data_IF_252466338761
#
_entry.id   IF_252466338761
#
_cell.length_a   1.000
_cell.length_b   1.000
_cell.length_c   1.000
_cell.angle_alpha   90.00
_cell.angle_beta   90.00
_cell.angle_gamma   90.00
#
_symmetry.space_group_name_H-M   'P 1'
#
loop_
_entity.id
_entity.type
_entity.pdbx_description
1 polymer ?
#
# COMPACT_ATOMS: atom_id res chain seq x y z
N UNK A 1 15.67 10.22 -19.30
CA UNK A 1 14.63 9.56 -19.00
C UNK A 1 13.18 10.33 -19.31
N UNK A 2 12.84 10.19 -20.71
CA UNK A 2 11.64 11.15 -21.42
C UNK A 2 10.10 10.12 -20.41
N UNK A 3 9.51 11.05 -19.73
CA UNK A 3 8.07 10.99 -19.53
C UNK A 3 7.77 11.08 -20.24
N UNK A 4 6.69 9.45 -20.47
CA UNK A 4 6.16 9.54 -21.40
C UNK A 4 4.11 10.39 -21.08
N UNK A 5 3.58 11.35 -21.08
CA UNK A 5 2.33 11.56 -21.11
C UNK A 5 1.42 10.09 -21.37
N UNK A 6 0.88 9.44 -20.39
CA UNK A 6 0.19 8.14 -20.51
C UNK A 6 -1.04 8.89 -21.11
N UNK A 7 -1.94 8.58 -22.58
CA UNK A 7 -2.77 8.92 -23.27
C UNK A 7 -3.87 8.41 -22.26
N UNK A 8 -5.01 9.01 -23.30
CA UNK A 8 -6.24 8.64 -22.55
C UNK A 8 -6.37 6.85 -23.19
N UNK A 9 -5.87 6.85 -24.46
CA UNK A 9 -6.34 4.83 -24.70
C UNK A 9 -5.26 4.38 -23.81
N UNK A 10 -4.07 4.53 -23.43
CA UNK A 10 -3.46 3.36 -22.51
C UNK A 10 -4.48 3.60 -21.44
N UNK A 11 -4.95 4.48 -20.86
CA UNK A 11 -5.65 4.24 -19.46
C UNK A 11 -6.91 3.53 -19.42
N UNK A 12 -7.27 3.67 -21.10
CA UNK A 12 -8.63 3.00 -21.31
C UNK A 12 -8.77 1.59 -21.66
N UNK A 13 -7.38 1.29 -22.20
CA UNK A 13 -7.01 0.27 -22.40
C UNK A 13 -6.53 -0.75 -21.24
N UNK A 14 -5.95 -0.34 -20.36
CA UNK A 14 -5.51 -1.18 -18.95
C UNK A 14 -6.81 -1.08 -18.18
N UNK A 15 -7.55 0.02 -18.31
CA UNK A 15 -8.76 -0.31 -17.45
C UNK A 15 -9.89 -1.70 -18.30
N UNK A 16 -9.54 -1.35 -19.44
CA UNK A 16 -10.39 -2.87 -19.86
C UNK A 16 -9.43 -4.35 -19.49
N UNK A 17 -8.33 -4.34 -19.99
CA UNK A 17 -7.28 -5.70 -19.17
C UNK A 17 -8.03 -5.60 -17.78
N UNK A 18 -7.97 -4.66 -16.75
CA UNK A 18 -8.45 -4.43 -15.63
C UNK A 18 -9.62 -5.46 -15.43
N UNK A 19 -11.01 -4.50 -16.10
CA UNK A 19 -12.07 -5.24 -16.20
C UNK A 19 -11.97 -6.99 -16.88
N UNK A 20 -11.21 -7.32 -17.16
CA UNK A 20 -11.53 -8.42 -17.84
C UNK A 20 -11.11 -9.41 -16.63
N UNK A 21 -10.11 -9.26 -16.06
CA UNK A 21 -9.63 -9.50 -15.39
C UNK A 21 -10.23 -9.87 -13.85
N UNK A 22 -10.87 -8.85 -13.66
CA UNK A 22 -11.90 -8.99 -12.66
C UNK A 22 -13.12 -9.66 -12.84
N UNK A 23 -13.25 -10.01 -14.10
CA UNK A 23 -14.39 -10.95 -14.35
C UNK A 23 -14.48 -12.28 -14.52
N UNK A 24 -12.92 -12.48 -14.37
CA UNK A 24 -12.52 -14.24 -14.73
C UNK A 24 -11.98 -14.86 -15.82
N UNK A 25 -11.90 -13.62 -16.83
CA UNK A 25 -11.57 -14.10 -18.21
C UNK A 25 -10.05 -14.05 -18.42
N UNK A 26 -9.64 -14.16 -17.55
CA UNK A 26 -7.69 -14.11 -17.80
C UNK A 26 -7.07 -15.18 -17.64
N UNK A 27 -5.87 -15.49 -18.55
CA UNK A 27 -5.10 -17.00 -17.94
C UNK A 27 -4.02 -16.85 -16.86
N UNK A 28 -4.44 -15.20 -16.31
CA UNK A 28 -3.95 -15.48 -15.31
C UNK A 28 -4.37 -15.75 -13.77
N UNK A 29 -4.06 -16.81 -12.80
CA UNK A 29 -5.08 -17.43 -12.30
C UNK A 29 -4.92 -16.21 -10.86
N UNK A 30 -6.21 -15.98 -10.64
CA UNK A 30 -6.72 -14.90 -9.49
C UNK A 30 -5.78 -15.32 -8.50
N UNK A 31 -5.08 -14.53 -7.89
CA UNK A 31 -4.66 -14.53 -6.59
C UNK A 31 -6.03 -14.74 -5.66
N UNK A 32 -6.03 -16.56 -4.88
CA UNK A 32 -7.35 -17.06 -4.18
C UNK A 32 -7.90 -15.63 -3.55
N UNK A 33 -8.78 -14.71 -4.18
CA UNK A 33 -10.04 -13.90 -3.13
C UNK A 33 -10.80 -14.45 -1.64
N UNK A 34 -10.22 -15.17 -1.37
CA UNK A 34 -10.38 -15.89 -0.22
C UNK A 34 -10.28 -15.19 1.00
N UNK A 35 -9.76 -14.25 1.00
CA UNK A 35 -9.41 -13.03 2.15
C UNK A 35 -10.16 -11.63 2.08
N UNK A 36 -10.60 -11.55 0.70
CA UNK A 36 -11.01 -9.87 -0.08
C UNK A 36 -12.77 -9.58 0.73
N UNK A 37 -12.71 -9.49 1.60
CA UNK A 37 -14.26 -8.82 2.51
C UNK A 37 -14.68 -7.52 1.70
N UNK A 38 -14.02 -6.46 1.12
CA UNK A 38 -14.26 -5.41 0.39
C UNK A 38 -13.50 -4.55 -0.56
N UNK A 39 -13.20 -5.19 -1.18
CA UNK A 39 -12.38 -5.36 -2.55
C UNK A 39 -11.64 -3.86 -2.41
N UNK A 40 -10.75 -4.12 -1.21
CA UNK A 40 -10.43 -2.63 -1.26
C UNK A 40 -9.17 -2.65 -2.35
N UNK A 41 -8.37 -1.60 -2.97
CA UNK A 41 -7.56 -1.42 -4.04
C UNK A 41 -6.67 0.07 -2.93
N UNK A 42 -5.03 -0.16 -3.32
CA UNK A 42 -4.09 1.13 -2.45
C UNK A 42 -3.88 1.62 -4.16
N UNK A 43 -3.71 2.78 -4.06
CA UNK A 43 -3.55 3.58 -5.41
C UNK A 43 -2.37 4.56 -4.52
N UNK A 44 -0.74 4.62 -5.20
CA UNK A 44 0.23 5.26 -5.21
C UNK A 44 1.11 5.60 -6.00
N UNK A 45 1.40 7.43 -5.73
CA UNK A 45 2.44 7.76 -6.87
C UNK A 45 3.48 7.02 -6.95
N UNK A 46 3.96 6.74 -8.14
CA UNK A 46 5.45 6.45 -8.46
C UNK A 46 6.46 6.90 -8.10
N UNK A 47 6.77 8.32 -8.09
CA UNK A 47 7.35 9.45 -7.62
C UNK A 47 7.58 9.62 -6.22
N UNK A 48 6.09 9.56 -5.52
CA UNK A 48 6.26 9.84 -4.30
C UNK A 48 6.77 8.91 -3.09
N UNK A 49 7.56 9.31 -1.75
CA UNK A 49 7.78 8.36 -1.00
C UNK A 49 6.87 8.63 0.80
N UNK A 50 7.12 7.97 1.67
CA UNK A 50 7.29 8.03 2.95
C UNK A 50 5.15 8.17 2.86
N UNK A 51 4.74 7.53 2.40
CA UNK A 51 3.15 6.91 2.23
C UNK A 51 2.63 8.19 1.43
N UNK A 52 3.65 9.60 0.87
CA UNK A 52 2.72 10.84 0.72
C UNK A 52 1.98 10.34 -0.55
N UNK A 53 0.58 10.74 -0.74
CA UNK A 53 -0.43 10.37 -1.74
C UNK A 53 -0.68 9.30 -2.16
N UNK A 54 -0.84 8.26 -1.18
CA UNK A 54 -1.34 6.91 -1.29
C UNK A 54 -2.51 6.97 -0.82
N UNK A 55 -3.73 6.87 -1.48
CA UNK A 55 -5.04 6.79 -1.16
C UNK A 55 -5.58 5.18 -1.34
N UNK A 56 -6.77 4.96 -0.64
CA UNK A 56 -7.34 3.68 -0.85
C UNK A 56 -8.88 3.73 -1.08
N UNK A 57 -9.00 2.59 -2.26
CA UNK A 57 -10.22 2.90 -2.76
C UNK A 57 -10.96 1.19 -2.95
N UNK A 58 -12.57 1.56 -2.59
CA UNK A 58 -13.35 0.14 -3.30
C UNK A 58 -13.63 -0.06 -4.57
N UNK A 59 -14.00 1.25 -5.49
CA UNK A 59 -14.44 0.85 -6.77
C UNK A 59 -13.09 1.30 -7.32
N UNK A 60 -13.66 0.93 -9.21
CA UNK A 60 -12.63 1.66 -10.26
C UNK A 60 -13.25 3.25 -10.69
N UNK A 61 -14.20 3.25 -10.51
CA UNK A 61 -14.82 4.92 -10.99
C UNK A 61 -14.05 5.86 -10.28
N UNK A 62 -13.96 5.59 -8.61
CA UNK A 62 -13.03 6.18 -7.89
C UNK A 62 -11.75 6.89 -7.73
N UNK A 63 -11.09 5.42 -8.37
CA UNK A 63 -9.79 5.52 -8.66
C UNK A 63 -9.47 6.50 -9.90
N UNK A 64 -10.37 5.83 -10.91
CA UNK A 64 -10.18 6.69 -11.98
C UNK A 64 -10.62 8.15 -12.33
N UNK A 65 -11.37 8.39 -11.58
CA UNK A 65 -11.51 9.65 -11.05
C UNK A 65 -10.39 10.66 -10.14
N UNK A 66 -9.90 9.54 -9.19
CA UNK A 66 -8.53 9.99 -8.71
C UNK A 66 -7.62 10.29 -9.30
N UNK A 67 -7.14 9.40 -10.46
CA UNK A 67 -6.21 9.29 -11.49
C UNK A 67 -6.35 10.80 -12.17
N UNK A 68 -7.36 10.70 -12.55
CA UNK A 68 -7.50 11.83 -13.75
C UNK A 68 -7.53 13.14 -13.09
N UNK A 69 -8.01 13.54 -11.89
CA UNK A 69 -7.93 14.73 -11.15
C UNK A 69 -6.27 14.89 -10.69
N UNK A 70 -5.49 14.22 -10.39
CA UNK A 70 -3.64 14.21 -9.89
C UNK A 70 -2.93 14.01 -11.44
N UNK A 71 -3.64 13.73 -12.08
CA UNK A 71 -2.89 13.39 -13.39
C UNK A 71 -1.59 14.51 -13.69
N UNK A 72 -1.68 15.67 -13.17
CA UNK A 72 -0.96 16.69 -13.39
C UNK A 72 0.34 16.88 -12.57
N UNK A 73 0.39 16.11 -11.54
CA UNK A 73 1.10 16.08 -10.44
C UNK A 73 2.40 14.97 -10.48
N UNK A 74 1.78 13.83 -11.17
CA UNK A 74 2.47 12.46 -10.94
C UNK A 74 1.89 11.89 -12.39
N UNK A 75 3.06 11.61 -13.26
CA UNK A 75 2.67 10.58 -14.10
C UNK A 75 2.64 9.30 -14.80
N UNK A 76 2.51 8.70 -13.10
CA UNK A 76 2.98 7.57 -12.96
C UNK A 76 1.77 6.95 -12.09
N UNK A 77 1.42 5.85 -12.22
CA UNK A 77 0.66 5.48 -10.60
C UNK A 77 0.69 3.84 -10.44
N UNK A 78 0.55 3.41 -9.34
CA UNK A 78 0.82 1.91 -9.11
C UNK A 78 -0.55 1.80 -8.29
N UNK A 79 -1.36 0.88 -8.89
CA UNK A 79 -2.57 0.31 -8.22
C UNK A 79 -2.37 -1.11 -8.11
N UNK A 80 -2.44 -1.25 -6.49
CA UNK A 80 -2.01 -2.44 -6.07
C UNK A 80 -3.38 -2.69 -5.02
N UNK A 81 -3.33 -4.39 -4.97
CA UNK A 81 -4.78 -4.97 -4.45
C UNK A 81 -4.65 -5.01 -3.24
N UNK A 82 -5.35 -4.44 -2.13
CA UNK A 82 -4.75 -4.20 -0.48
C UNK A 82 -5.25 -5.67 -0.07
N UNK A 83 -4.21 -5.59 1.23
CA UNK A 83 -4.57 -6.98 1.84
C UNK A 83 -5.23 -6.75 3.46
N UNK A 84 -6.61 -6.84 3.05
CA UNK A 84 -7.55 -7.04 3.93
C UNK A 84 -7.74 -7.64 5.04
N UNK A 85 -7.06 -8.92 5.15
CA UNK A 85 -6.83 -9.40 6.60
C UNK A 85 -5.20 -9.54 6.42
N UNK A 86 -4.52 -8.81 6.80
CA UNK A 86 -3.02 -8.76 7.23
C UNK A 86 -3.40 -9.46 8.81
N UNK A 87 -2.04 -10.14 9.46
CA UNK A 87 -2.09 -10.73 10.29
C UNK A 87 -1.45 -8.96 11.92
N UNK A 88 -1.85 -8.86 12.70
CA UNK A 88 -2.51 -7.51 13.57
C UNK A 88 -1.64 -7.72 14.70
N UNK A 89 -0.95 -6.70 15.13
CA UNK A 89 -0.35 -6.62 16.65
C UNK A 89 -1.44 -6.12 17.96
N UNK A 90 -1.95 -6.89 18.34
CA UNK A 90 -3.00 -6.28 19.71
C UNK A 90 -3.93 -5.47 18.95
N UNK A 91 -4.35 -5.56 17.51
CA UNK A 91 -5.43 -5.29 16.86
C UNK A 91 -5.15 -4.04 15.83
N UNK A 92 -3.81 -4.03 15.83
CA UNK A 92 -3.41 -3.10 14.97
C UNK A 92 -2.34 -3.41 14.01
N UNK A 93 -2.53 -2.33 12.69
CA UNK A 93 -1.72 -3.17 11.66
C UNK A 93 -0.40 -2.70 12.31
N UNK A 94 0.25 -3.85 11.41
CA UNK A 94 2.30 -3.18 11.61
C UNK A 94 2.63 -3.68 9.74
N UNK A 95 3.85 -3.31 10.13
CA UNK A 95 4.65 -3.80 9.07
C UNK A 95 6.20 -4.04 9.60
N UNK A 96 7.23 -5.08 8.77
CA UNK A 96 8.53 -5.14 9.20
C UNK A 96 9.26 -4.17 8.90
N UNK A 97 10.30 -3.39 9.28
CA UNK A 97 11.52 -3.16 8.85
C UNK A 97 12.88 -3.61 8.96
N UNK A 98 13.48 -4.36 7.99
CA UNK A 98 14.90 -5.09 7.53
C UNK A 98 15.59 -4.06 7.13
N UNK A 99 16.93 -4.21 7.02
CA UNK A 99 18.15 -4.11 6.69
C UNK A 99 18.60 -5.32 5.58
N UNK A 100 18.76 -5.04 4.27
CA UNK A 100 19.49 -6.11 3.45
C UNK A 100 20.54 -5.44 2.44
N UNK A 101 21.92 -6.41 2.69
CA UNK A 101 23.19 -5.56 1.35
C UNK A 101 22.68 -6.52 0.56
N UNK A 102 22.78 -5.68 -0.95
CA UNK A 102 23.75 -6.88 -1.78
C UNK A 102 24.48 -6.39 -2.46
N UNK A 103 25.31 -7.18 -2.79
CA UNK A 103 26.94 -7.06 -2.67
C UNK A 103 27.11 -7.07 -4.18
N UNK A 104 28.13 -6.92 -5.55
CA UNK A 104 28.19 -6.64 -6.50
C UNK A 104 28.50 -8.16 -7.23
N UNK A 105 28.77 -9.03 -6.40
CA UNK A 105 28.61 -10.68 -7.09
C UNK A 105 26.75 -11.03 -6.41
N UNK A 106 26.50 -10.11 -5.62
CA UNK A 106 24.54 -11.43 -5.43
C UNK A 106 24.64 -11.68 -4.54
N UNK A 107 25.55 -11.54 -3.63
CA UNK A 107 25.57 -12.30 -2.08
C UNK A 107 24.98 -11.14 -1.33
N UNK A 108 23.53 -11.81 -0.50
CA UNK A 108 22.93 -11.25 0.17
C UNK A 108 22.28 -11.44 1.60
N UNK A 109 22.84 -10.17 2.23
CA UNK A 109 23.24 -10.21 3.35
C UNK A 109 21.97 -9.40 4.28
N UNK A 110 21.12 -10.12 5.42
CA UNK A 110 20.40 -9.47 6.09
C UNK A 110 21.06 -9.09 7.21
N UNK A 111 20.77 -7.98 7.99
CA UNK A 111 21.05 -7.58 9.15
C UNK A 111 20.06 -7.93 10.35
N UNK A 112 20.73 -8.78 11.54
CA UNK A 112 19.27 -9.51 11.79
C UNK A 112 18.89 -8.73 13.04
N UNK A 113 18.87 -7.70 13.31
CA UNK A 113 18.14 -6.85 13.84
C UNK A 113 17.12 -5.65 12.94
N UNK A 114 16.06 -5.96 13.36
CA UNK A 114 14.92 -5.30 12.99
C UNK A 114 13.77 -4.55 13.53
N UNK A 115 13.16 -4.13 13.36
CA UNK A 115 11.69 -3.61 13.90
C UNK A 115 10.44 -3.64 13.58
N UNK A 116 9.47 -3.30 13.96
CA UNK A 116 8.19 -3.49 13.86
C UNK A 116 7.80 -1.83 13.90
N UNK A 117 6.86 -1.24 12.71
CA UNK A 117 6.01 -0.01 12.49
C UNK A 117 4.51 -0.32 13.04
N UNK A 118 4.03 0.02 14.23
CA UNK A 118 2.66 -0.27 14.02
C UNK A 118 1.51 1.01 13.73
N UNK A 119 0.61 0.50 13.28
CA UNK A 119 -0.25 2.22 13.05
C UNK A 119 -1.10 2.47 14.48
N UNK A 120 -1.40 3.62 14.46
CA UNK A 120 -1.64 4.28 15.92
C UNK A 120 -2.98 3.99 16.40
N UNK A 121 -4.13 3.46 15.07
CA UNK A 121 -5.43 2.94 15.40
C UNK A 121 -5.64 1.51 15.09
N UNK A 122 -6.29 1.09 15.63
CA UNK A 122 -7.36 -0.36 15.11
C UNK A 122 -7.36 -0.56 14.02
N UNK A 123 -6.96 -1.78 13.21
CA UNK A 123 -7.44 -1.79 12.16
C UNK A 123 -8.84 -1.77 11.93
N UNK A 124 -9.53 -1.33 11.24
CA UNK A 124 -10.80 -1.58 10.78
C UNK A 124 -11.11 -1.56 9.11
N UNK A 125 -11.16 -2.31 8.22
CA UNK A 125 -11.96 -1.95 6.95
C UNK A 125 -12.84 -1.22 6.42
N UNK A 126 -14.09 -0.53 7.43
CA UNK A 126 -14.57 0.10 7.28
C UNK A 126 -14.24 1.72 7.42
N UNK A 127 -13.02 1.76 8.47
CA UNK A 127 -12.46 3.28 8.54
C UNK A 127 -11.65 3.11 7.19
N UNK A 128 -11.46 3.94 6.30
CA UNK A 128 -10.72 4.41 5.08
C UNK A 128 -9.37 5.30 5.60
N UNK A 129 -9.33 5.76 6.70
CA UNK A 129 -8.43 6.77 7.10
C UNK A 129 -6.90 5.94 7.02
N UNK A 130 -6.24 6.74 6.45
CA UNK A 130 -4.66 6.09 6.09
C UNK A 130 -3.77 6.08 7.55
N UNK A 131 -3.99 6.53 8.67
CA UNK A 131 -3.68 6.00 9.81
C UNK A 131 -3.91 4.42 10.53
N UNK A 132 -5.06 4.40 9.60
CA UNK A 132 -5.53 2.70 10.17
C UNK A 132 -4.65 2.11 9.43
N UNK A 133 -4.52 2.35 8.10
CA UNK A 133 -4.17 1.85 6.89
C UNK A 133 -2.41 1.53 6.82
N UNK A 134 -2.02 2.23 6.91
CA UNK A 134 -0.56 2.76 6.22
C UNK A 134 0.21 2.95 7.90
N UNK A 135 1.09 2.33 8.14
CA UNK A 135 2.64 2.45 8.82
C UNK A 135 3.57 3.14 8.66
N UNK A 136 3.46 3.70 7.73
CA UNK A 136 4.90 4.84 7.45
C UNK A 136 4.70 5.70 8.65
N UNK A 137 5.79 5.99 9.06
CA UNK A 137 6.31 6.75 10.58
C UNK A 137 5.92 8.51 10.05
N UNK A 138 6.21 8.98 8.98
CA UNK A 138 6.08 9.94 8.48
C UNK A 138 4.95 10.06 8.30
N UNK A 139 4.16 9.73 8.30
CA UNK A 139 2.76 9.68 8.55
C UNK A 139 1.52 9.52 10.06
N UNK A 140 2.29 8.29 10.88
CA UNK A 140 1.45 8.22 11.88
C UNK A 140 1.90 9.08 12.67
N UNK A 141 3.26 9.69 12.73
CA UNK A 141 3.72 11.22 13.47
C UNK A 141 2.57 12.13 13.65
N UNK A 142 1.45 12.49 12.51
CA UNK A 142 1.02 13.32 12.25
C UNK A 142 -0.91 13.05 12.83
N UNK A 143 -1.04 11.61 12.95
CA UNK A 143 -2.08 10.97 13.59
C UNK A 143 -2.58 11.01 15.14
N UNK A 144 -3.66 11.61 16.07
CA UNK A 144 -4.07 11.61 17.16
C UNK A 144 -3.55 9.84 17.10
N UNK A 145 -2.90 9.79 19.11
CA UNK A 145 -2.87 8.50 19.19
C UNK A 145 -0.92 8.05 18.83
N UNK A 146 -0.57 8.65 17.78
CA UNK A 146 0.82 8.49 18.05
C UNK A 146 1.81 8.41 19.31
N UNK A 147 2.79 7.33 19.50
CA UNK A 147 2.98 6.83 20.72
C UNK A 147 2.21 6.49 21.86
N UNK A 148 1.10 6.15 21.57
CA UNK A 148 0.47 5.82 22.60
C UNK A 148 0.18 5.00 23.35
N UNK A 149 0.84 4.23 22.18
CA UNK A 149 1.14 2.42 22.95
C UNK A 149 2.32 2.15 22.85
N UNK A 150 3.43 2.46 21.95
CA UNK A 150 5.27 2.19 21.87
C UNK A 150 5.32 3.26 21.69
N UNK A 151 6.60 3.65 22.38
CA UNK A 151 7.66 4.82 22.11
C UNK A 151 7.59 4.83 19.97
N UNK A 152 7.40 6.14 19.77
CA UNK A 152 7.12 6.05 18.45
C UNK A 152 6.41 5.19 17.17
N UNK A 153 5.78 4.55 17.73
CA UNK A 153 5.00 3.17 16.89
C UNK A 153 5.85 2.61 16.92
N UNK A 154 7.02 2.16 17.59
CA UNK A 154 7.59 0.87 17.00
C UNK A 154 8.04 -0.37 18.09
N UNK A 155 8.48 -1.30 17.37
CA UNK A 155 8.60 -2.18 18.69
C UNK A 155 9.60 -3.24 18.20
N UNK A 156 10.11 -3.83 18.86
CA UNK A 156 11.51 -4.81 18.86
C UNK A 156 11.09 -6.00 17.75
N UNK A 157 11.58 -6.94 17.76
CA UNK A 157 11.69 -8.32 16.86
C UNK A 157 11.04 -8.96 18.03
N UNK A 158 12.57 -8.99 19.47
CA UNK A 158 11.92 -9.60 20.62
C UNK A 158 10.64 -9.48 21.29
N UNK A 159 9.75 -8.22 21.02
CA UNK A 159 9.13 -8.23 21.27
C UNK A 159 7.51 -8.62 20.81
N UNK A 160 7.56 -9.55 19.42
CA UNK A 160 6.37 -10.46 19.23
C UNK A 160 5.87 -11.68 19.39
#
# INVERSE_FOLDING_TARGET
MIARNVDDHEINRFMHRFREISRGGSRYERVPMKHCVSNMWLVKPASLNQGRGIEIFKNMRDISEFIFQKNQQNSFWVVQKYIEKPFLYNDRKFDIRIWALVTDDFRIYVYKHGYLRTSSATYDLKNNTNFVHLTNQCLQVKGEGYAAHEEGNTLNFNDL
#
